data_IF_746850431642
#
_entry.id   IF_746850431642
#
_cell.length_a   1.000
_cell.length_b   1.000
_cell.length_c   1.000
_cell.angle_alpha   90.00
_cell.angle_beta   90.00
_cell.angle_gamma   90.00
#
_symmetry.space_group_name_H-M   'P 1'
#
loop_
_entity.id
_entity.type
_entity.pdbx_description
1 polymer ?
#
# COMPACT_ATOMS: atom_id res chain seq x y z
N UNK A 1 7.84 -2.46 30.21
CA UNK A 1 7.55 -1.50 29.60
C UNK A 1 8.72 -0.91 28.54
N UNK A 2 8.34 -1.59 27.75
CA UNK A 2 9.47 -1.19 26.74
C UNK A 2 8.85 -0.47 25.74
N UNK A 3 9.32 0.39 25.14
CA UNK A 3 8.77 1.75 24.09
C UNK A 3 9.08 1.35 23.01
N UNK A 4 9.88 0.11 22.24
CA UNK A 4 10.33 -0.39 21.50
C UNK A 4 9.17 -1.60 20.86
N UNK A 5 8.66 -2.07 22.02
CA UNK A 5 7.34 -3.17 21.57
C UNK A 5 6.15 -2.16 21.42
N UNK A 6 5.84 -1.32 21.78
CA UNK A 6 4.59 -0.21 21.73
C UNK A 6 4.53 0.26 19.98
N UNK A 7 5.96 0.79 19.93
CA UNK A 7 6.28 1.47 18.59
C UNK A 7 6.42 0.19 17.07
N UNK A 8 7.14 -0.66 17.30
CA UNK A 8 6.45 -1.90 16.59
C UNK A 8 5.03 -2.25 16.50
N UNK A 9 4.36 -2.39 17.56
CA UNK A 9 3.19 -3.06 17.53
C UNK A 9 2.07 -2.02 17.18
N UNK A 10 2.06 -0.90 17.29
CA UNK A 10 1.44 0.34 16.18
C UNK A 10 1.78 0.82 15.25
N UNK A 11 2.89 0.48 14.48
CA UNK A 11 3.89 0.35 13.17
C UNK A 11 3.25 -0.63 12.49
N UNK A 12 3.29 -1.79 13.23
CA UNK A 12 2.30 -3.21 12.16
C UNK A 12 0.88 -3.33 12.46
N UNK A 13 0.83 -2.65 13.42
CA UNK A 13 -1.31 -2.28 13.33
C UNK A 13 -1.30 -1.29 11.98
N UNK A 14 -1.06 -0.40 11.80
CA UNK A 14 -0.98 0.90 10.94
C UNK A 14 -0.87 0.00 9.58
N UNK A 15 -0.23 -0.62 9.25
CA UNK A 15 0.41 -1.49 8.08
C UNK A 15 -0.41 -2.74 8.07
N UNK A 16 -0.97 -3.41 8.67
CA UNK A 16 -2.32 -4.36 8.44
C UNK A 16 -4.15 -3.99 8.50
N UNK A 17 -3.55 -2.21 9.15
CA UNK A 17 -5.25 -1.47 8.71
C UNK A 17 -4.97 -1.23 7.52
N UNK A 18 -3.66 -1.11 6.91
CA UNK A 18 -4.21 -0.69 5.53
C UNK A 18 -3.20 -1.92 4.22
N UNK A 19 -4.05 -2.53 5.21
CA UNK A 19 -3.82 -4.10 4.67
C UNK A 19 -3.61 -4.85 3.40
N UNK A 20 -4.75 -3.97 2.44
CA UNK A 20 -4.83 -3.73 1.35
C UNK A 20 -3.85 -3.43 0.00
N UNK A 21 -3.42 -2.38 0.92
CA UNK A 21 -1.80 -1.25 0.48
C UNK A 21 -0.60 -2.57 0.44
N UNK A 22 -0.04 -3.35 1.93
CA UNK A 22 0.33 -4.26 1.94
C UNK A 22 0.93 -5.14 0.83
N UNK A 23 -0.48 -5.89 0.88
CA UNK A 23 -0.47 -7.55 0.54
C UNK A 23 -0.17 -7.06 -1.07
N UNK A 24 -0.85 -5.60 -1.55
CA UNK A 24 -0.64 -5.64 -3.56
C UNK A 24 0.68 -5.30 -3.55
N UNK A 25 1.62 -4.27 -2.53
CA UNK A 25 3.19 -4.30 -2.67
C UNK A 25 3.84 -5.27 -2.65
N UNK A 26 3.38 -6.02 -1.44
CA UNK A 26 4.37 -7.52 -1.82
C UNK A 26 3.99 -8.34 -3.05
N UNK A 27 2.78 -8.82 -3.16
CA UNK A 27 2.16 -9.20 -4.93
C UNK A 27 3.20 -8.20 -6.25
N UNK A 28 3.35 -7.58 -6.18
CA UNK A 28 3.67 -6.47 -7.11
C UNK A 28 5.54 -6.75 -6.94
N UNK A 29 6.17 -6.88 -5.82
CA UNK A 29 7.61 -7.12 -5.96
C UNK A 29 7.87 -8.30 -5.97
N UNK A 30 7.22 -9.60 -5.61
CA UNK A 30 7.11 -10.86 -5.96
C UNK A 30 7.20 -11.10 -7.34
N UNK A 31 6.17 -10.41 -8.29
CA UNK A 31 5.91 -10.88 -9.31
C UNK A 31 7.31 -9.76 -9.99
N UNK A 32 7.38 -8.54 -10.01
CA UNK A 32 8.47 -8.10 -10.44
C UNK A 32 9.84 -8.77 -10.30
N UNK A 33 10.12 -9.28 -8.87
CA UNK A 33 11.43 -10.29 -8.75
C UNK A 33 11.65 -11.55 -9.74
N UNK A 34 9.99 -11.90 -9.92
CA UNK A 34 10.09 -13.29 -10.61
C UNK A 34 10.33 -12.66 -12.33
N UNK A 35 10.03 -12.30 -12.63
CA UNK A 35 10.21 -11.73 -14.26
C UNK A 35 11.73 -11.14 -14.11
N UNK A 36 12.12 -10.32 -13.96
CA UNK A 36 13.51 -10.25 -13.81
C UNK A 36 14.46 -11.57 -13.98
N UNK A 37 14.28 -12.40 -12.73
CA UNK A 37 15.05 -13.56 -12.39
C UNK A 37 14.21 -14.83 -13.75
N UNK A 38 13.64 -14.51 -13.93
CA UNK A 38 13.91 -15.51 -15.25
C UNK A 38 14.07 -14.82 -16.59
N UNK A 39 14.61 -13.43 -16.73
CA UNK A 39 15.14 -13.07 -17.54
C UNK A 39 14.32 -12.18 -18.72
N UNK A 40 12.98 -11.73 -18.52
CA UNK A 40 12.02 -11.71 -19.15
C UNK A 40 11.92 -10.23 -19.33
N UNK A 41 12.95 -9.58 -18.49
CA UNK A 41 13.20 -7.97 -18.69
C UNK A 41 14.27 -7.54 -18.24
N UNK A 42 15.41 -6.94 -17.75
CA UNK A 42 16.44 -6.19 -17.60
C UNK A 42 15.96 -5.71 -16.00
N UNK A 43 17.09 -5.45 -15.48
CA UNK A 43 17.33 -5.02 -14.27
C UNK A 43 16.76 -3.52 -14.04
N UNK A 44 17.19 -3.30 -14.74
CA UNK A 44 16.63 -1.27 -14.84
C UNK A 44 15.35 -1.23 -15.02
N UNK A 45 14.71 -2.19 -16.20
CA UNK A 45 13.28 -1.73 -16.44
C UNK A 45 12.29 -2.63 -14.97
N UNK A 46 12.93 -3.38 -14.45
CA UNK A 46 12.44 -4.28 -13.12
C UNK A 46 12.27 -2.87 -12.13
N UNK A 47 13.21 -2.14 -11.93
CA UNK A 47 12.98 -1.07 -10.53
C UNK A 47 12.22 0.03 -11.34
N UNK A 48 12.02 0.23 -12.38
CA UNK A 48 11.54 1.02 -13.14
C UNK A 48 9.59 0.95 -12.80
N UNK A 49 9.39 -0.34 -12.95
CA UNK A 49 8.13 -0.94 -12.62
C UNK A 49 7.84 -1.01 -11.37
N UNK A 50 8.65 -1.50 -10.36
CA UNK A 50 8.81 -1.28 -8.88
C UNK A 50 8.69 0.00 -8.42
N UNK A 51 9.33 1.21 -9.00
CA UNK A 51 8.81 2.39 -8.50
C UNK A 51 7.50 2.76 -8.86
N UNK A 52 7.27 2.93 -10.02
CA UNK A 52 5.91 3.00 -10.67
C UNK A 52 5.12 2.45 -9.79
N UNK A 53 4.80 1.26 -9.83
CA UNK A 53 3.84 0.36 -9.47
C UNK A 53 3.62 0.66 -7.93
N UNK A 54 4.42 0.91 -6.68
CA UNK A 54 4.53 1.41 -5.88
C UNK A 54 3.90 2.66 -5.48
N UNK A 55 4.28 3.60 -6.21
CA UNK A 55 3.48 5.01 -6.60
C UNK A 55 2.09 4.76 -6.74
N UNK A 56 1.72 3.74 -7.71
CA UNK A 56 0.64 3.80 -7.69
C UNK A 56 -0.63 3.08 -6.91
N UNK A 57 0.23 1.97 -6.40
CA UNK A 57 -0.66 1.05 -5.26
C UNK A 57 -0.74 2.68 -4.24
N UNK A 58 0.12 3.63 -3.60
CA UNK A 58 0.33 4.51 -2.74
C UNK A 58 -0.80 5.50 -3.04
N UNK A 59 -0.47 5.81 -4.39
CA UNK A 59 -1.77 6.71 -5.24
C UNK A 59 -3.27 6.09 -4.57
N UNK A 60 -3.27 4.87 -5.13
CA UNK A 60 -4.73 4.21 -5.27
C UNK A 60 -5.48 4.30 -3.49
N UNK A 61 -4.39 3.80 -2.54
CA UNK A 61 -4.61 4.05 -1.73
C UNK A 61 -5.59 5.07 -0.67
N UNK A 62 -4.59 5.94 -1.02
CA UNK A 62 -5.12 7.55 -0.47
C UNK A 62 -6.50 8.18 -1.24
N UNK A 63 -6.55 7.54 -2.29
CA UNK A 63 -7.66 8.00 -3.32
C UNK A 63 -8.55 7.34 -2.72
N UNK A 64 -8.60 5.84 -2.26
CA UNK A 64 -9.38 4.96 -1.73
C UNK A 64 -10.16 5.63 0.18
N UNK A 65 -9.06 6.06 0.48
CA UNK A 65 -9.25 6.56 1.59
C UNK A 65 -9.88 7.98 1.95
N UNK A 66 -9.19 8.98 1.03
CA UNK A 66 -10.42 10.29 0.43
C UNK A 66 -11.63 10.18 0.45
N UNK A 67 -11.89 9.24 -0.37
CA UNK A 67 -12.83 8.73 -1.25
C UNK A 67 -13.91 8.46 0.31
N UNK A 68 -13.85 7.32 0.84
CA UNK A 68 -14.27 6.95 2.19
C UNK A 68 -14.55 8.10 2.95
N UNK A 69 -13.69 9.01 3.39
CA UNK A 69 -13.83 9.96 4.22
C UNK A 69 -15.07 10.76 3.72
N UNK A 70 -15.00 11.33 2.59
CA UNK A 70 -16.24 11.49 1.92
C UNK A 70 -17.27 11.26 1.76
N UNK A 71 -17.30 10.28 1.82
CA UNK A 71 -18.72 9.62 2.12
C UNK A 71 -19.22 9.84 3.05
N UNK A 72 -18.23 9.66 4.63
CA UNK A 72 -19.05 9.56 5.73
C UNK A 72 -19.23 10.67 6.56
N UNK A 73 -18.74 11.74 5.65
CA UNK A 73 -18.63 13.39 5.73
C UNK A 73 -20.49 13.68 5.28
N UNK A 74 -21.15 13.14 4.18
CA UNK A 74 -21.88 13.47 3.65
C UNK A 74 -23.42 12.57 4.45
N UNK A 75 -23.03 11.26 5.00
CA UNK A 75 -23.94 10.62 5.59
C UNK A 75 -24.21 11.39 7.09
N UNK A 76 -23.28 12.25 8.14
CA UNK A 76 -23.59 13.14 8.78
C UNK A 76 -24.33 14.27 8.12
N UNK A 77 -24.12 14.87 7.17
CA UNK A 77 -24.77 16.03 6.62
C UNK A 77 -26.50 15.42 6.12
N UNK A 78 -26.84 14.21 6.38
CA UNK A 78 -28.17 13.82 5.87
C UNK A 78 -28.92 13.10 7.08
N UNK A 79 -28.29 12.51 8.12
CA UNK A 79 -28.81 12.31 9.65
C UNK A 79 -29.08 13.45 10.40
N UNK A 80 -28.93 14.83 9.97
CA UNK A 80 -29.26 16.10 10.66
C UNK A 80 -30.66 16.61 10.03
#
# INVERSE_FOLDING_TARGET
MNILKIVFKELLGMFIDDGALALLSLILIAAVGLVVKLGFVTALVGALILAVGCLLILAESVFRAAKAKVRSARQKAQAV
#
